data_IF_524900231528
#
_entry.id   IF_524900231528
#
_cell.length_a   1.000
_cell.length_b   1.000
_cell.length_c   1.000
_cell.angle_alpha   90.00
_cell.angle_beta   90.00
_cell.angle_gamma   90.00
#
_symmetry.space_group_name_H-M   'P 1'
#
loop_
_entity.id
_entity.type
_entity.pdbx_description
1 polymer ?
#
# COMPACT_ATOMS: atom_id res chain seq x y z
N UNK A 1 2.19 12.81 -18.70
CA UNK A 1 1.81 11.67 -18.92
C UNK A 1 3.13 11.86 -20.06
N UNK A 2 3.07 12.16 -21.09
CA UNK A 2 4.28 11.54 -21.96
C UNK A 2 5.49 11.56 -21.38
N UNK A 3 6.07 12.73 -20.44
CA UNK A 3 7.08 13.01 -19.86
C UNK A 3 7.64 11.71 -19.04
N UNK A 4 6.35 10.95 -18.30
CA UNK A 4 6.38 9.62 -17.48
C UNK A 4 6.62 8.40 -18.49
N UNK A 5 6.13 8.13 -19.68
CA UNK A 5 5.95 7.13 -20.40
C UNK A 5 5.79 7.32 -22.21
N UNK A 6 7.37 7.51 -22.43
CA UNK A 6 6.80 8.37 -23.78
C UNK A 6 6.83 7.44 -24.78
N UNK A 7 6.68 6.30 -24.59
CA UNK A 7 6.58 4.58 -25.37
C UNK A 7 4.47 4.84 -25.58
N UNK A 8 3.48 5.54 -24.84
CA UNK A 8 2.65 5.52 -25.08
C UNK A 8 2.51 5.89 -26.42
N UNK A 9 3.18 7.24 -27.43
CA UNK A 9 2.90 7.24 -28.84
C UNK A 9 3.38 6.26 -29.54
N UNK A 10 3.62 5.33 -29.22
CA UNK A 10 4.08 3.88 -29.97
C UNK A 10 2.93 2.57 -29.83
N UNK A 11 2.13 3.01 -28.74
CA UNK A 11 0.80 1.80 -28.93
C UNK A 11 0.13 2.15 -30.05
N UNK A 12 -0.51 1.38 -30.50
CA UNK A 12 -2.19 1.58 -31.13
C UNK A 12 -3.16 1.87 -30.17
N UNK A 13 -3.03 3.21 -30.49
CA UNK A 13 -3.66 4.14 -29.49
C UNK A 13 -5.41 3.90 -29.40
N UNK A 14 -5.91 3.72 -30.46
CA UNK A 14 -7.49 3.40 -30.28
C UNK A 14 -8.20 2.13 -29.93
N UNK A 15 -7.05 1.09 -29.98
CA UNK A 15 -7.93 0.08 -29.71
C UNK A 15 -7.37 -0.49 -28.22
N UNK A 16 -5.92 0.11 -27.98
CA UNK A 16 -5.41 -0.12 -26.59
C UNK A 16 -5.97 0.75 -25.50
N UNK A 17 -6.15 2.28 -26.02
CA UNK A 17 -7.07 2.94 -24.52
C UNK A 17 -8.20 2.57 -24.47
N UNK A 18 -9.03 2.50 -25.51
CA UNK A 18 -10.32 2.11 -25.24
C UNK A 18 -10.54 0.66 -24.43
N UNK A 19 -9.85 -0.12 -24.44
CA UNK A 19 -9.91 -1.80 -24.06
C UNK A 19 -9.39 -0.96 -22.13
N UNK A 20 -8.41 -0.20 -22.20
CA UNK A 20 -7.97 0.15 -20.78
C UNK A 20 -9.37 1.06 -20.15
N UNK A 21 -10.03 2.12 -21.05
CA UNK A 21 -10.87 2.99 -20.26
C UNK A 21 -12.19 2.04 -20.31
N UNK A 22 -12.48 0.66 -21.06
CA UNK A 22 -13.45 0.10 -20.80
C UNK A 22 -13.27 -1.10 -19.67
N UNK A 23 -11.86 -1.46 -19.30
CA UNK A 23 -11.34 -2.51 -18.18
C UNK A 23 -11.94 -1.26 -16.80
N UNK A 24 -11.50 -0.09 -16.56
CA UNK A 24 -11.57 0.56 -15.84
C UNK A 24 -12.69 1.27 -15.14
N UNK A 25 -13.38 1.57 -16.71
CA UNK A 25 -15.13 1.47 -16.18
C UNK A 25 -16.11 0.46 -15.70
N UNK A 26 -14.85 -0.75 -16.40
CA UNK A 26 -16.00 -2.05 -15.57
C UNK A 26 -15.43 -2.28 -14.18
N UNK A 27 -14.24 -2.03 -13.80
CA UNK A 27 -14.35 -1.63 -12.40
C UNK A 27 -15.05 -0.77 -11.51
N UNK A 28 -16.33 -0.18 -12.05
CA UNK A 28 -16.97 0.95 -11.67
C UNK A 28 -16.58 2.82 -11.26
N UNK A 29 -15.28 2.66 -12.37
CA UNK A 29 -15.11 4.17 -12.35
C UNK A 29 -16.06 4.96 -13.38
N UNK A 30 -17.31 5.53 -13.18
CA UNK A 30 -18.01 5.69 -13.86
C UNK A 30 -18.06 7.52 -13.82
N UNK A 31 -17.59 7.79 -12.62
CA UNK A 31 -17.78 9.32 -12.28
C UNK A 31 -16.82 10.24 -13.21
N UNK A 32 -17.39 11.27 -14.05
CA UNK A 32 -16.31 11.95 -14.68
C UNK A 32 -15.05 12.47 -13.90
N UNK A 33 -13.94 12.12 -14.81
CA UNK A 33 -12.29 12.44 -14.21
C UNK A 33 -11.62 11.52 -13.98
N UNK A 34 -12.18 10.42 -13.11
CA UNK A 34 -11.69 9.51 -12.45
C UNK A 34 -10.84 8.51 -13.69
N UNK A 35 -11.18 8.26 -14.27
CA UNK A 35 -10.68 7.15 -15.61
C UNK A 35 -9.23 8.30 -15.87
N UNK A 36 -9.31 9.53 -16.19
CA UNK A 36 -7.55 10.08 -16.67
C UNK A 36 -7.13 10.35 -15.11
N UNK A 37 -7.82 10.25 -13.75
CA UNK A 37 -6.77 11.04 -12.90
C UNK A 37 -6.56 9.30 -12.53
N UNK A 38 -6.46 8.41 -12.97
CA UNK A 38 -5.70 6.76 -13.00
C UNK A 38 -4.71 7.05 -14.64
N UNK A 39 -4.84 7.32 -15.26
CA UNK A 39 -4.25 7.49 -16.40
C UNK A 39 -2.81 8.60 -16.15
N UNK A 40 -3.01 9.91 -15.82
CA UNK A 40 -2.39 10.55 -15.34
C UNK A 40 -1.48 10.31 -13.93
N UNK A 41 -2.10 9.51 -12.85
CA UNK A 41 -1.26 8.92 -12.01
C UNK A 41 -0.18 7.87 -12.29
N UNK A 42 -0.75 7.11 -13.24
CA UNK A 42 0.12 5.99 -13.41
C UNK A 42 0.09 5.74 -14.85
N UNK A 43 0.86 6.20 -16.09
CA UNK A 43 0.40 6.07 -17.30
C UNK A 43 0.99 4.53 -17.76
N UNK A 44 1.93 4.08 -17.00
CA UNK A 44 2.35 2.80 -17.25
C UNK A 44 1.21 1.84 -17.57
N UNK A 45 0.07 1.65 -17.06
CA UNK A 45 -0.67 0.75 -17.23
C UNK A 45 -1.34 0.54 -18.27
N UNK A 46 -1.21 1.75 -19.55
CA UNK A 46 -1.31 1.20 -20.97
C UNK A 46 -1.00 0.54 -21.69
N UNK A 47 0.58 0.30 -20.94
CA UNK A 47 1.43 -0.89 -21.60
C UNK A 47 1.00 -2.39 -20.91
N UNK A 48 0.03 -2.26 -20.29
CA UNK A 48 -0.35 -3.94 -19.71
C UNK A 48 -1.48 -4.82 -20.75
N UNK A 49 -1.33 -5.89 -20.67
CA UNK A 49 -2.75 -6.25 -21.28
C UNK A 49 -4.03 -6.48 -20.04
N UNK A 50 -5.11 -6.22 -20.61
CA UNK A 50 -6.36 -6.06 -19.30
C UNK A 50 -6.56 -7.51 -19.44
N UNK A 51 -6.63 -8.36 -20.36
CA UNK A 51 -7.10 -9.66 -19.81
C UNK A 51 -5.58 -10.94 -19.27
N UNK A 52 -4.36 -10.74 -19.59
CA UNK A 52 -3.42 -10.97 -19.38
C UNK A 52 -2.51 -10.26 -17.77
N UNK A 53 -3.14 -9.26 -17.11
CA UNK A 53 -3.09 -8.65 -16.05
C UNK A 53 -3.69 -7.46 -15.31
N UNK A 54 -4.07 -7.04 -16.10
CA UNK A 54 -5.14 -6.40 -15.02
C UNK A 54 -6.22 -6.72 -14.85
N UNK A 55 -7.24 -7.51 -15.46
CA UNK A 55 -8.35 -8.09 -14.85
C UNK A 55 -7.91 -9.40 -14.21
N UNK A 56 -6.77 -10.41 -14.24
CA UNK A 56 -6.62 -11.33 -13.48
C UNK A 56 -5.97 -10.83 -12.02
N UNK A 57 -5.57 -9.00 -11.85
CA UNK A 57 -5.20 -8.58 -10.76
C UNK A 57 -6.36 -8.34 -9.40
N UNK A 58 -7.25 -7.55 -10.73
CA UNK A 58 -8.63 -7.14 -10.11
C UNK A 58 -9.33 -8.36 -9.64
N UNK A 59 -9.23 -9.41 -10.58
CA UNK A 59 -10.31 -10.89 -9.66
C UNK A 59 -9.72 -11.41 -8.52
N UNK A 60 -8.31 -11.15 -8.50
CA UNK A 60 -7.33 -12.04 -7.08
C UNK A 60 -7.54 -10.56 -5.49
N UNK A 61 -7.66 -9.48 -6.22
CA UNK A 61 -8.01 -8.64 -5.27
C UNK A 61 -9.69 -8.81 -4.61
N UNK A 62 -10.20 -9.36 -5.51
CA UNK A 62 -11.59 -9.92 -4.75
C UNK A 62 -11.79 -10.86 -3.81
N UNK A 63 -10.80 -12.03 -4.57
CA UNK A 63 -10.92 -13.27 -4.16
C UNK A 63 -9.77 -13.41 -2.59
N UNK A 64 -9.01 -11.95 -2.41
CA UNK A 64 -8.64 -12.31 -0.95
C UNK A 64 -10.00 -10.84 -0.04
N UNK A 65 -11.18 -10.86 -0.66
CA UNK A 65 -11.98 -10.09 0.33
C UNK A 65 -11.91 -8.67 0.10
N UNK A 66 -11.51 -8.12 -1.00
CA UNK A 66 -11.61 -6.47 -1.11
C UNK A 66 -13.09 -6.52 -1.84
N UNK A 67 -13.99 -5.60 -1.80
CA UNK A 67 -15.48 -4.73 -2.53
C UNK A 67 -14.73 -4.19 -3.54
N UNK A 68 -15.92 -4.34 -4.60
CA UNK A 68 -15.85 -3.43 -5.48
C UNK A 68 -15.53 -1.59 -5.24
N UNK A 69 -15.86 -1.18 -3.56
CA UNK A 69 -15.45 -0.01 -3.90
C UNK A 69 -14.00 -0.06 -3.38
N UNK A 70 -13.52 -1.01 -2.36
CA UNK A 70 -12.14 -0.81 -2.13
C UNK A 70 -11.34 -1.11 -3.66
N UNK A 71 -11.34 -1.97 -4.75
CA UNK A 71 -10.56 -1.93 -5.93
C UNK A 71 -10.89 -0.75 -6.80
N UNK A 72 -11.94 0.09 -6.74
CA UNK A 72 -12.15 1.50 -6.88
C UNK A 72 -11.08 2.13 -6.56
N UNK A 73 -11.33 2.31 -4.98
CA UNK A 73 -10.10 3.05 -4.29
C UNK A 73 -8.75 3.17 -4.30
N UNK A 74 -8.31 1.74 -4.89
CA UNK A 74 -7.15 1.04 -5.43
C UNK A 74 -6.90 1.60 -6.66
N UNK A 75 -7.57 1.40 -7.98
CA UNK A 75 -7.23 1.52 -9.08
C UNK A 75 -6.70 2.88 -9.19
N UNK A 76 -8.08 3.70 -8.26
CA UNK A 76 -7.45 5.77 -8.15
C UNK A 76 -6.19 5.93 -7.70
N UNK A 77 -5.82 5.52 -6.60
CA UNK A 77 -4.75 5.53 -5.32
C UNK A 77 -3.46 4.97 -5.57
N UNK A 78 -3.60 3.95 -5.54
CA UNK A 78 -2.03 2.93 -6.17
C UNK A 78 -2.48 2.04 -7.56
N UNK A 79 -2.57 2.48 -8.73
CA UNK A 79 -2.92 1.97 -10.04
C UNK A 79 -1.84 0.80 -10.23
N UNK A 80 -0.24 1.08 -9.88
CA UNK A 80 0.42 0.44 -10.06
C UNK A 80 0.42 -1.05 -9.67
N UNK A 81 -0.93 -1.03 -8.47
CA UNK A 81 -1.14 -2.43 -8.23
C UNK A 81 -1.75 -3.79 -8.90
N UNK A 82 -2.51 -2.97 -9.98
CA UNK A 82 -3.47 -3.54 -10.98
C UNK A 82 -2.09 -3.81 -12.15
N UNK A 83 -1.19 -3.57 -12.04
CA UNK A 83 -0.26 -3.79 -13.54
C UNK A 83 0.75 -4.64 -12.72
N UNK A 84 0.82 -5.61 -11.60
CA UNK A 84 1.68 -6.42 -10.62
C UNK A 84 1.18 -7.80 -11.20
N UNK A 85 2.37 -9.15 -11.45
CA UNK A 85 1.85 -10.03 -12.01
C UNK A 85 1.32 -11.29 -10.66
N UNK A 86 -0.04 -11.55 -10.50
CA UNK A 86 -0.27 -11.78 -9.68
C UNK A 86 0.41 -13.18 -8.40
N UNK A 87 0.95 -14.15 -9.22
CA UNK A 87 1.26 -15.56 -9.28
C UNK A 87 3.13 -15.23 -9.05
N UNK A 88 3.63 -14.06 -9.41
CA UNK A 88 4.94 -13.72 -9.00
C UNK A 88 5.12 -12.64 -7.78
N UNK A 89 4.15 -12.37 -7.80
CA UNK A 89 4.25 -11.02 -7.00
C UNK A 89 3.08 -10.74 -5.71
N UNK A 90 2.30 -10.85 -6.39
CA UNK A 90 0.61 -10.34 -4.78
C UNK A 90 0.59 -11.81 -4.37
N UNK A 91 0.29 -12.47 -4.85
CA UNK A 91 0.05 -14.03 -4.28
C UNK A 91 0.70 -14.78 -3.42
N UNK A 92 2.56 -14.44 -3.77
CA UNK A 92 3.62 -14.74 -3.08
C UNK A 92 3.87 -13.59 -1.27
N UNK A 93 3.41 -12.37 -1.50
CA UNK A 93 3.08 -11.38 -0.79
C UNK A 93 1.97 -11.69 0.23
N UNK A 94 0.86 -11.72 -0.11
CA UNK A 94 -0.39 -12.42 0.46
C UNK A 94 0.12 -13.92 0.99
N UNK A 95 0.75 -15.03 0.86
CA UNK A 95 1.06 -16.20 1.38
C UNK A 95 1.99 -15.40 2.20
N UNK A 96 3.32 -14.97 2.27
CA UNK A 96 4.14 -14.44 3.08
C UNK A 96 3.06 -13.80 4.44
N UNK A 97 2.29 -12.87 4.20
CA UNK A 97 1.94 -12.34 5.32
C UNK A 97 0.57 -13.77 6.01
N UNK A 98 0.18 -14.39 5.32
CA UNK A 98 -0.74 -15.43 6.00
C UNK A 98 0.30 -16.13 6.60
N UNK A 99 1.59 -16.41 6.77
CA UNK A 99 2.58 -17.14 7.17
C UNK A 99 3.44 -16.50 8.81
N UNK A 100 2.96 -15.09 7.97
CA UNK A 100 3.28 -14.44 9.56
C UNK A 100 2.40 -14.13 10.48
N UNK A 101 1.24 -15.06 10.24
CA UNK A 101 0.02 -14.98 11.39
C UNK A 101 -1.40 -14.51 11.10
N UNK A 102 -1.38 -13.41 10.12
CA UNK A 102 -2.75 -12.84 9.52
C UNK A 102 -3.46 -13.53 9.01
N UNK A 103 -4.87 -13.87 9.66
CA UNK A 103 -5.60 -13.89 8.96
C UNK A 103 -6.49 -13.70 8.06
N UNK A 104 -7.47 -14.25 7.35
CA UNK A 104 -7.57 -14.15 6.02
C UNK A 104 -8.27 -12.08 6.64
N UNK A 105 -9.16 -11.92 7.28
CA UNK A 105 -9.67 -10.89 7.25
C UNK A 105 -9.26 -9.53 7.72
N UNK A 106 -7.57 -10.01 8.36
CA UNK A 106 -7.05 -9.52 8.71
C UNK A 106 -6.20 -8.88 7.49
N UNK A 107 -5.56 -9.76 6.47
CA UNK A 107 -5.14 -9.62 5.39
C UNK A 107 -6.16 -8.05 4.84
N UNK A 108 -7.67 -8.71 4.24
CA UNK A 108 -8.53 -7.79 3.58
C UNK A 108 -8.43 -6.40 4.49
N UNK A 109 -8.08 -5.95 5.55
CA UNK A 109 -8.24 -4.78 6.60
C UNK A 109 -6.31 -4.69 6.19
N UNK A 110 -5.20 -4.78 5.96
CA UNK A 110 -4.23 -4.50 5.56
C UNK A 110 -3.88 -3.72 4.00
N UNK A 111 -4.44 -4.76 3.20
CA UNK A 111 -4.48 -4.47 1.67
C UNK A 111 -5.47 -3.06 1.37
N UNK A 112 -6.62 -3.67 2.07
CA UNK A 112 -7.51 -2.43 2.13
C UNK A 112 -7.11 -0.96 2.78
N UNK A 113 -5.93 -0.82 3.71
CA UNK A 113 -5.67 0.83 4.43
C UNK A 113 -4.13 0.62 3.99
N UNK A 114 -3.61 -0.33 3.56
CA UNK A 114 -2.22 -0.01 2.59
C UNK A 114 -2.03 -1.18 1.53
N UNK A 115 -3.06 -0.71 0.72
CA UNK A 115 -2.29 -1.65 -0.54
C UNK A 115 -1.28 -1.79 -1.28
N UNK A 116 -0.33 -0.72 -1.40
CA UNK A 116 1.52 -1.76 -1.63
C UNK A 116 1.73 -2.46 -0.80
N UNK A 117 1.00 -2.95 -0.14
CA UNK A 117 2.05 -3.84 0.95
C UNK A 117 1.80 -5.19 -0.13
N UNK A 118 1.23 -5.72 -0.70
CA UNK A 118 0.83 -6.61 -1.82
C UNK A 118 2.21 -6.29 -2.88
N UNK A 119 2.88 -5.33 -3.31
CA UNK A 119 3.58 -5.42 -4.20
C UNK A 119 4.97 -5.15 -3.58
N UNK A 120 5.15 -4.64 -2.37
CA UNK A 120 6.13 -4.68 -1.52
C UNK A 120 7.70 -5.43 -1.48
N UNK A 121 8.81 -5.39 -1.53
CA UNK A 121 9.91 -6.49 -1.40
C UNK A 121 9.86 -6.69 0.26
N UNK A 122 9.67 -8.44 0.12
CA UNK A 122 8.82 -9.57 1.49
C UNK A 122 10.51 -9.14 2.38
N UNK A 123 12.11 -9.47 1.71
CA UNK A 123 13.17 -9.25 2.25
C UNK A 123 13.67 -7.85 3.19
N UNK A 124 13.21 -7.16 2.13
CA UNK A 124 13.91 -5.67 2.12
C UNK A 124 12.96 -4.50 2.49
N UNK A 125 11.08 -4.89 2.67
CA UNK A 125 10.66 -3.97 3.53
C UNK A 125 9.76 -4.44 4.58
N UNK A 126 8.97 -5.45 3.75
CA UNK A 126 7.51 -6.53 4.63
C UNK A 126 8.54 -7.04 5.99
N UNK A 127 9.47 -8.03 6.02
CA UNK A 127 10.23 -8.79 7.26
C UNK A 127 11.00 -8.11 8.12
N UNK A 128 11.69 -7.07 7.64
CA UNK A 128 12.52 -5.44 8.79
C UNK A 128 11.62 -5.25 9.22
N UNK A 129 10.10 -4.46 8.96
CA UNK A 129 9.27 -4.35 9.82
C UNK A 129 8.53 -4.78 11.17
N UNK A 130 8.48 -6.31 10.38
CA UNK A 130 7.50 -7.05 11.01
C UNK A 130 8.51 -7.64 12.47
N UNK A 131 9.57 -8.14 11.88
CA UNK A 131 10.47 -7.84 12.90
C UNK A 131 10.77 -7.16 13.97
N UNK A 132 10.97 -6.00 13.41
CA UNK A 132 11.00 -5.13 14.09
C UNK A 132 10.22 -4.42 15.37
N UNK A 133 8.19 -4.55 14.73
CA UNK A 133 7.48 -4.93 15.27
C UNK A 133 7.66 -5.77 16.92
N UNK A 134 7.75 -7.18 16.45
CA UNK A 134 7.81 -8.02 17.46
C UNK A 134 8.79 -8.40 18.05
N UNK A 135 10.11 -7.89 17.50
CA UNK A 135 11.68 -8.45 18.43
C UNK A 135 12.05 -7.27 18.87
N UNK A 136 11.52 -6.48 18.75
CA UNK A 136 12.24 -4.92 19.21
C UNK A 136 10.87 -3.53 19.86
N UNK A 137 9.70 -3.85 19.18
CA UNK A 137 8.62 -3.12 19.99
C UNK A 137 8.00 -3.76 20.90
N UNK A 138 7.82 -5.06 21.23
CA UNK A 138 7.54 -6.17 22.05
C UNK A 138 6.03 -5.89 21.53
N UNK A 139 5.55 -5.98 20.60
CA UNK A 139 4.05 -5.88 20.07
C UNK A 139 3.48 -7.18 19.16
N UNK A 140 2.01 -6.83 19.27
CA UNK A 140 1.60 -8.44 18.51
C UNK A 140 1.38 -8.03 17.30
N UNK A 141 1.18 -9.31 16.50
CA UNK A 141 1.39 -8.63 14.95
C UNK A 141 -0.23 -8.16 14.42
N UNK A 142 -1.38 -8.17 15.26
CA UNK A 142 -2.66 -7.90 14.79
C UNK A 142 -2.78 -6.75 15.02
N UNK A 143 -1.77 -5.73 15.71
CA UNK A 143 -1.81 -4.51 15.90
C UNK A 143 -1.65 -3.43 14.98
N UNK A 144 -0.54 -4.46 13.69
CA UNK A 144 -0.83 -3.73 12.39
C UNK A 144 -1.99 -4.11 11.08
N UNK A 145 -2.78 -4.72 11.71
CA UNK A 145 -4.23 -5.06 11.19
C UNK A 145 -5.19 -3.86 11.49
N UNK A 146 -4.91 -3.26 12.93
CA UNK A 146 -5.81 -1.72 13.25
C UNK A 146 -5.12 -0.97 12.30
N UNK A 147 -3.54 -0.77 12.21
CA UNK A 147 -2.84 0.33 11.62
C UNK A 147 -2.34 -0.13 10.26
N UNK A 148 -3.12 -0.27 9.10
CA UNK A 148 -2.18 -0.94 8.08
C UNK A 148 -1.00 0.35 7.50
N UNK A 149 -0.72 1.57 7.66
CA UNK A 149 0.12 2.58 7.12
C UNK A 149 1.16 2.17 8.17
N UNK A 150 1.33 1.31 8.74
CA UNK A 150 2.83 1.27 9.55
C UNK A 150 3.79 0.54 8.50
N UNK A 151 3.43 -0.24 7.67
CA UNK A 151 4.29 -0.40 6.35
C UNK A 151 4.61 0.68 5.63
N UNK A 152 3.53 1.99 5.45
CA UNK A 152 4.36 3.30 5.10
C UNK A 152 5.51 4.02 5.76
N UNK A 153 5.90 3.84 6.70
CA UNK A 153 6.37 4.29 7.93
C UNK A 153 7.88 4.08 7.32
N UNK A 154 8.88 4.28 7.14
CA UNK A 154 10.56 4.09 7.08
C UNK A 154 10.95 3.32 8.07
N UNK A 155 11.49 2.23 8.17
CA UNK A 155 11.97 1.88 9.50
C UNK A 155 13.25 2.32 10.24
N UNK A 156 14.28 2.85 9.78
CA UNK A 156 15.43 3.45 10.40
C UNK A 156 14.73 5.42 10.77
N UNK A 157 14.42 5.90 9.90
CA UNK A 157 13.96 7.18 9.73
C UNK A 157 12.66 7.26 10.88
N UNK A 158 11.80 6.73 10.90
CA UNK A 158 10.36 7.17 12.11
C UNK A 158 10.16 5.77 12.94
N UNK A 159 10.37 4.70 12.43
CA UNK A 159 9.99 3.36 13.37
C UNK A 159 10.67 3.31 14.73
N UNK A 160 12.33 3.31 14.35
CA UNK A 160 13.33 2.69 15.22
C UNK A 160 13.70 4.10 16.04
N UNK A 161 13.55 5.22 15.42
CA UNK A 161 13.96 6.16 16.08
C UNK A 161 12.36 6.88 16.71
N UNK A 162 11.49 6.78 16.78
CA UNK A 162 10.54 7.01 17.60
C UNK A 162 10.59 6.30 18.63
N UNK A 163 10.42 4.61 18.27
CA UNK A 163 10.31 3.87 19.46
C UNK A 163 11.98 4.38 20.46
N UNK A 164 13.11 4.27 19.73
CA UNK A 164 14.14 4.70 20.87
C UNK A 164 14.00 5.64 21.87
N UNK A 165 13.02 6.85 21.49
CA UNK A 165 13.00 8.08 22.29
C UNK A 165 11.74 7.66 22.77
N UNK A 166 10.86 7.03 22.79
CA UNK A 166 9.17 6.91 23.76
C UNK A 166 10.13 5.63 25.08
N UNK A 167 10.78 4.67 24.36
CA UNK A 167 11.49 3.80 25.52
C UNK A 167 12.35 4.76 26.47
N UNK A 168 13.19 5.82 25.88
CA UNK A 168 14.15 6.28 26.98
C UNK A 168 13.19 7.13 27.96
N UNK A 169 12.12 6.96 27.79
CA UNK A 169 10.89 7.77 28.89
C UNK A 169 10.31 6.63 29.18
N UNK A 170 9.64 5.73 29.15
CA UNK A 170 9.22 4.54 29.12
C UNK A 170 7.50 5.36 29.15
N UNK A 171 7.74 5.52 27.82
CA UNK A 171 6.08 6.00 27.40
C UNK A 171 5.40 4.68 26.48
N UNK A 172 4.30 4.60 26.70
CA UNK A 172 3.83 4.00 26.25
C UNK A 172 2.56 4.10 25.48
N UNK A 173 1.85 3.55 24.55
CA UNK A 173 1.35 4.13 23.34
C UNK A 173 0.64 3.17 21.91
N UNK A 174 -0.18 3.63 21.62
CA UNK A 174 -0.58 2.79 19.86
C UNK A 174 0.13 2.92 19.28
N UNK A 175 0.25 2.79 17.88
CA UNK A 175 0.99 2.62 16.88
C UNK A 175 0.65 3.30 16.40
N UNK A 176 -0.96 4.02 16.13
CA UNK A 176 -1.50 5.22 15.58
C UNK A 176 -1.25 6.46 16.30
N UNK A 177 -1.28 6.66 17.49
CA UNK A 177 -0.68 7.88 18.46
C UNK A 177 0.98 7.97 18.19
N UNK A 178 1.83 7.07 17.72
CA UNK A 178 3.22 6.78 17.64
C UNK A 178 3.28 7.63 16.37
N UNK A 179 2.50 6.84 14.75
CA UNK A 179 3.26 7.31 13.77
C UNK A 179 2.40 7.87 13.03
N UNK A 180 0.98 8.09 13.28
CA UNK A 180 0.10 9.00 12.52
C UNK A 180 0.42 10.72 12.64
N UNK A 181 1.48 11.34 12.56
CA UNK A 181 1.37 12.53 12.93
C UNK A 181 3.04 12.97 12.55
N UNK A 182 3.28 13.97 12.06
CA UNK A 182 4.71 14.57 11.47
C UNK A 182 5.70 14.06 12.65
N UNK A 183 6.58 14.88 12.80
CA UNK A 183 7.95 14.95 13.75
C UNK A 183 7.89 16.23 14.73
N UNK A 184 7.79 17.26 14.28
CA UNK A 184 7.07 18.28 14.78
C UNK A 184 6.22 17.56 16.25
N UNK A 185 5.20 17.75 15.67
CA UNK A 185 3.17 17.21 16.43
C UNK A 185 3.83 15.62 17.08
N UNK A 186 4.92 14.43 16.47
CA UNK A 186 5.10 13.96 17.67
C UNK A 186 6.13 14.25 18.92
N UNK A 187 6.69 15.48 18.64
CA UNK A 187 7.99 15.55 19.93
C UNK A 187 7.17 16.15 20.68
N UNK A 188 6.17 17.56 20.33
CA UNK A 188 5.12 17.79 21.38
C UNK A 188 4.53 17.41 22.27
N UNK A 189 3.95 15.73 21.08
CA UNK A 189 2.60 15.42 21.79
C UNK A 189 3.61 14.29 22.68
N UNK A 190 4.10 14.08 22.67
CA UNK A 190 5.53 12.88 24.24
C UNK A 190 6.33 14.10 24.90
N UNK A 191 6.17 15.59 25.22
CA UNK A 191 7.19 16.19 25.36
C UNK A 191 8.36 15.76 25.37
N UNK A 192 9.05 15.67 24.43
CA UNK A 192 10.40 15.48 23.64
C UNK A 192 11.08 16.74 22.94
N UNK A 193 10.52 17.82 23.33
CA UNK A 193 10.91 18.63 22.82
C UNK A 193 11.82 19.20 23.62
N UNK A 194 13.75 19.16 22.97
CA UNK A 194 14.76 19.63 24.02
C UNK A 194 14.18 21.06 24.09
N UNK A 195 13.98 21.06 25.82
CA UNK A 195 14.12 22.83 26.14
C UNK A 195 15.65 23.61 26.44
N UNK A 196 15.51 24.24 25.38
CA UNK A 196 17.19 24.72 25.27
C UNK A 196 16.77 25.17 26.50
N UNK A 197 18.10 24.98 27.46
CA UNK A 197 18.26 25.73 28.90
C UNK A 197 19.07 26.61 28.46
#
# INVERSE_FOLDING_TARGET
>A
MLLLNPRIISYNIETKLSQIVDFLASLGLTKEGMIGKVLVKYPFIMGYSVDKRLHPTSEFLKSIGLTELDIQRVAINFPEILCRDVNKILRPNSTYLKTCGFESGQITALVTGYPPILIKSINHSLEPRIRFLLDVMGRQIEEVASYPDFFRHGLKKRLEWRQKRLKQRNIHCSLSEMLDCNQRKFLEKFGLVERFA
#
